data_IF_563422913796
#
_entry.id   IF_563422913796
#
_cell.length_a   1.000
_cell.length_b   1.000
_cell.length_c   1.000
_cell.angle_alpha   90.00
_cell.angle_beta   90.00
_cell.angle_gamma   90.00
#
_symmetry.space_group_name_H-M   'P 1'
#
loop_
_entity.id
_entity.type
_entity.pdbx_description
1 polymer ?
#
# COMPACT_ATOMS: atom_id res chain seq x y z
N UNK A 1 10.31 25.99 -1.98
CA UNK A 1 10.62 25.21 -3.31
C UNK A 1 10.01 23.92 -3.09
N UNK A 2 9.93 22.91 -3.85
CA UNK A 2 9.30 21.51 -3.92
C UNK A 2 9.87 20.73 -4.52
N UNK A 3 9.82 19.47 -4.83
CA UNK A 3 10.29 18.10 -5.74
C UNK A 3 11.94 17.69 -4.64
N UNK A 4 12.37 17.39 -5.70
CA UNK A 4 13.89 16.72 -5.53
C UNK A 4 14.73 17.55 -4.67
N UNK A 5 14.23 19.01 -4.55
CA UNK A 5 15.61 20.05 -3.77
C UNK A 5 15.00 20.24 -2.90
N UNK A 6 14.21 19.59 -1.86
CA UNK A 6 13.88 19.91 -0.52
C UNK A 6 13.78 17.66 0.05
N UNK A 7 13.19 18.12 1.70
CA UNK A 7 13.35 16.89 2.02
C UNK A 7 12.01 16.13 1.45
N UNK A 8 12.22 14.75 1.64
CA UNK A 8 11.18 13.22 1.33
C UNK A 8 11.95 12.78 0.03
N UNK A 9 11.24 12.00 -0.39
CA UNK A 9 11.34 10.95 -1.26
C UNK A 9 11.45 11.62 -2.78
N UNK A 10 12.56 11.19 -3.68
CA UNK A 10 12.73 12.13 -4.91
C UNK A 10 12.03 11.03 -5.79
N UNK A 11 10.28 11.55 -5.69
CA UNK A 11 9.23 10.96 -6.69
C UNK A 11 9.06 11.78 -7.43
N UNK A 12 8.47 11.49 -8.48
CA UNK A 12 8.04 12.36 -9.89
C UNK A 12 6.56 12.68 -8.88
N UNK A 13 5.63 11.87 -8.90
CA UNK A 13 3.99 12.43 -8.12
C UNK A 13 4.25 12.74 -6.77
N UNK A 14 5.96 12.36 -6.23
CA UNK A 14 5.60 13.39 -4.73
C UNK A 14 5.85 15.29 -5.24
N UNK A 15 6.28 15.38 -5.94
CA UNK A 15 6.85 17.10 -7.19
C UNK A 15 5.54 17.55 -7.35
N UNK A 16 4.77 16.61 -7.92
CA UNK A 16 4.04 17.35 -8.49
C UNK A 16 2.74 17.32 -7.46
N UNK A 17 2.41 16.34 -6.78
CA UNK A 17 1.24 16.77 -5.84
C UNK A 17 1.82 18.15 -4.90
N UNK A 18 3.11 18.36 -4.35
CA UNK A 18 3.88 19.42 -3.41
C UNK A 18 3.48 20.87 -4.61
N UNK A 19 3.52 20.56 -5.96
CA UNK A 19 3.26 21.78 -6.89
C UNK A 19 1.76 22.16 -6.91
N UNK A 20 0.76 20.61 -6.53
CA UNK A 20 -0.19 21.67 -6.16
C UNK A 20 -0.55 21.95 -5.46
N UNK A 21 0.12 21.29 -4.10
CA UNK A 21 -0.38 22.59 -2.78
C UNK A 21 0.06 23.82 -3.27
N UNK A 22 1.45 23.79 -3.38
CA UNK A 22 1.72 25.28 -3.56
C UNK A 22 0.86 26.51 -4.18
N UNK A 23 0.60 25.77 -5.85
CA UNK A 23 -0.33 26.34 -6.57
C UNK A 23 -1.81 27.04 -6.13
N UNK A 24 -2.20 25.73 -5.12
CA UNK A 24 -3.62 26.01 -4.24
C UNK A 24 -3.42 26.85 -2.98
N UNK A 25 -1.85 27.65 -2.20
CA UNK A 25 -1.60 28.28 -1.38
C UNK A 25 -1.61 29.71 -2.12
N UNK A 26 -0.79 29.74 -3.13
CA UNK A 26 -0.74 30.66 -4.03
C UNK A 26 -1.68 31.89 -4.08
N UNK A 27 -2.89 30.67 -4.88
CA UNK A 27 -4.54 31.54 -5.24
C UNK A 27 -5.18 31.29 -3.85
N UNK A 28 -4.62 31.37 -2.77
CA UNK A 28 -5.71 31.76 -1.60
C UNK A 28 -6.73 30.11 -1.59
N UNK A 29 -6.32 29.24 -1.55
CA UNK A 29 -6.86 28.00 -1.44
C UNK A 29 -6.27 26.96 -0.42
N UNK A 30 -6.93 25.79 0.04
CA UNK A 30 -5.96 25.03 1.21
C UNK A 30 -5.14 23.76 0.39
N UNK A 31 -3.51 24.41 0.12
CA UNK A 31 -3.13 23.27 -0.47
C UNK A 31 -2.58 21.99 0.76
N UNK A 32 -2.47 21.00 0.18
CA UNK A 32 -1.94 19.89 1.39
C UNK A 32 -1.34 18.79 0.69
N UNK A 33 -0.79 18.00 0.98
CA UNK A 33 0.47 16.94 0.86
C UNK A 33 0.37 15.78 1.99
N UNK A 34 -0.20 14.23 2.33
CA UNK A 34 -0.57 13.53 2.77
C UNK A 34 0.90 12.74 2.46
N UNK A 35 2.26 13.06 3.12
CA UNK A 35 3.52 12.66 3.26
C UNK A 35 3.38 11.48 3.62
N UNK A 36 2.36 10.23 4.82
CA UNK A 36 2.58 8.90 4.96
C UNK A 36 1.96 8.66 3.72
N UNK A 37 1.18 8.75 2.63
CA UNK A 37 0.63 7.83 1.64
C UNK A 37 0.97 8.47 0.31
N UNK A 38 2.23 8.49 -0.18
CA UNK A 38 3.04 8.42 -1.25
C UNK A 38 3.49 6.69 -1.14
N UNK A 39 3.11 6.59 -2.37
CA UNK A 39 3.74 5.14 -2.96
C UNK A 39 4.76 5.35 -3.63
N UNK A 40 5.74 4.19 -3.24
CA UNK A 40 6.73 3.91 -3.92
C UNK A 40 6.30 2.85 -4.94
N UNK A 41 7.18 2.56 -5.81
CA UNK A 41 7.54 1.43 -7.31
C UNK A 41 8.71 1.07 -7.83
N UNK A 42 9.15 0.30 -7.90
CA UNK A 42 10.15 -0.22 -8.99
C UNK A 42 9.89 -1.44 -9.83
N UNK A 43 9.86 -0.94 -10.95
CA UNK A 43 9.57 -1.75 -11.81
C UNK A 43 10.84 -2.91 -12.60
N UNK A 44 10.90 -3.82 -11.53
CA UNK A 44 11.49 -4.84 -11.68
C UNK A 44 10.95 -5.78 -12.49
N UNK A 45 11.39 -7.14 -12.41
CA UNK A 45 10.53 -8.21 -12.99
C UNK A 45 10.72 -9.67 -12.01
N UNK A 46 10.34 -9.32 -10.67
CA UNK A 46 9.13 -8.95 -10.63
C UNK A 46 8.81 -7.83 -9.72
N UNK A 47 7.89 -6.98 -9.69
CA UNK A 47 7.15 -5.47 -9.08
C UNK A 47 7.56 -5.32 -8.19
N UNK A 48 8.36 -4.34 -7.56
CA UNK A 48 7.95 -3.87 -5.97
C UNK A 48 7.47 -2.66 -5.58
N UNK A 49 6.73 -2.65 -5.00
CA UNK A 49 5.08 -1.00 -4.28
C UNK A 49 4.99 -1.47 -2.97
N UNK A 50 5.36 -0.26 -2.53
CA UNK A 50 4.79 -0.10 -0.98
C UNK A 50 4.44 1.49 -0.84
N UNK A 51 3.44 1.83 0.08
CA UNK A 51 3.00 3.06 0.51
C UNK A 51 2.44 2.59 1.97
N UNK A 52 3.25 3.38 2.36
CA UNK A 52 2.79 3.82 4.36
C UNK A 52 3.99 3.59 5.04
N UNK A 53 4.06 3.36 6.23
CA UNK A 53 5.30 2.65 6.98
C UNK A 53 5.86 1.03 7.08
N UNK A 54 7.49 0.93 6.71
CA UNK A 54 8.12 -0.06 7.15
C UNK A 54 7.78 -0.89 8.63
N UNK A 55 8.35 -2.06 8.47
CA UNK A 55 8.17 -2.49 9.92
C UNK A 55 9.34 -2.19 10.66
N UNK A 56 10.32 -1.52 10.20
CA UNK A 56 11.67 -1.31 10.88
C UNK A 56 11.56 0.08 11.39
N UNK A 57 10.54 1.06 10.64
CA UNK A 57 9.98 2.38 10.61
C UNK A 57 9.06 2.05 11.95
N UNK A 58 8.11 0.77 12.17
CA UNK A 58 7.13 0.71 13.36
C UNK A 58 8.13 0.85 14.43
N UNK A 59 8.93 -0.13 14.34
CA UNK A 59 9.62 -0.91 15.80
C UNK A 59 10.47 -0.02 15.61
N UNK A 60 11.13 0.93 15.06
CA UNK A 60 11.74 2.29 15.58
C UNK A 60 11.07 3.20 16.99
N UNK A 61 9.78 3.61 16.11
CA UNK A 61 8.76 4.28 16.72
C UNK A 61 7.92 3.90 17.62
N UNK A 62 8.14 2.42 17.99
CA UNK A 62 7.93 1.83 19.60
C UNK A 62 6.07 1.82 19.09
N UNK A 63 5.47 1.65 17.66
CA UNK A 63 4.34 1.32 17.71
C UNK A 63 4.00 -0.27 17.10
N UNK A 64 3.09 -0.75 18.06
CA UNK A 64 2.44 -1.76 17.87
C UNK A 64 2.09 -2.15 16.67
N UNK A 65 1.88 -3.13 16.22
CA UNK A 65 1.22 -3.81 14.47
C UNK A 65 1.53 -5.52 14.58
N UNK A 66 -0.12 -5.33 13.54
CA UNK A 66 -0.08 -7.17 12.92
C UNK A 66 0.07 -7.02 12.26
N UNK A 67 0.56 -8.14 11.53
CA UNK A 67 1.01 -8.42 9.67
C UNK A 67 0.00 -9.93 9.84
N UNK A 68 -0.53 -9.05 8.28
CA UNK A 68 -0.90 -10.05 7.24
C UNK A 68 -0.39 -9.93 6.27
N UNK A 69 -0.38 -11.26 5.53
CA UNK A 69 0.75 -11.58 4.69
C UNK A 69 -0.10 -12.96 3.97
N UNK A 70 -0.14 -12.76 2.21
CA UNK A 70 -0.42 -13.66 1.63
C UNK A 70 0.32 -13.88 0.19
N UNK A 71 0.77 -14.88 -0.32
CA UNK A 71 1.49 -15.08 -1.57
C UNK A 71 1.11 -15.25 -2.84
N UNK A 72 1.13 -15.07 -3.86
CA UNK A 72 0.97 -15.02 -5.23
C UNK A 72 0.88 -16.66 -5.45
N UNK A 73 1.58 -17.27 -4.89
CA UNK A 73 1.43 -18.89 -5.48
C UNK A 73 0.46 -19.37 -4.60
N UNK A 74 -0.32 -18.77 -4.08
CA UNK A 74 -1.68 -18.93 -3.66
C UNK A 74 -2.78 -18.46 -4.57
N UNK A 75 -2.76 -17.56 -5.31
CA UNK A 75 -3.68 -16.60 -5.73
C UNK A 75 -4.10 -17.09 -7.31
N UNK A 76 -5.57 -17.63 -7.75
CA UNK A 76 -5.88 -18.07 -8.45
C UNK A 76 -5.59 -17.34 -10.35
N UNK A 77 -5.59 -16.29 -10.42
CA UNK A 77 -4.89 -15.59 -11.42
C UNK A 77 -3.38 -15.63 -11.42
N UNK A 78 -3.00 -15.15 -10.65
CA UNK A 78 -1.28 -15.59 -10.84
C UNK A 78 -0.70 -17.11 -11.04
N UNK A 79 -1.52 -18.03 -10.82
CA UNK A 79 -1.36 -19.46 -11.28
C UNK A 79 -1.60 -19.89 -12.35
N UNK A 80 -2.81 -19.00 -12.74
CA UNK A 80 -3.32 -19.26 -14.71
C UNK A 80 -2.27 -18.59 -15.77
N UNK A 81 -1.66 -17.11 -15.13
CA UNK A 81 -0.45 -16.86 -15.26
C UNK A 81 0.92 -17.24 -15.56
N UNK A 82 1.31 -18.39 -14.74
CA UNK A 82 2.88 -18.62 -14.84
C UNK A 82 3.19 -17.83 -13.62
N UNK A 83 2.82 -16.41 -13.04
CA UNK A 83 3.35 -15.35 -12.16
C UNK A 83 3.00 -15.81 -10.51
N UNK A 84 3.60 -16.75 -10.17
CA UNK A 84 3.52 -17.20 -8.34
C UNK A 84 4.70 -16.21 -7.66
N UNK A 85 5.42 -15.82 -8.09
CA UNK A 85 6.40 -15.43 -7.46
C UNK A 85 5.82 -13.95 -6.42
N UNK A 86 6.54 -14.01 -5.14
CA UNK A 86 5.70 -12.65 -4.26
C UNK A 86 4.79 -12.79 -3.38
N UNK A 87 4.44 -11.45 -2.96
CA UNK A 87 3.23 -11.53 -1.98
C UNK A 87 2.97 -10.47 -1.59
N UNK A 88 1.80 -10.00 -0.74
CA UNK A 88 1.03 -9.07 -0.50
C UNK A 88 1.63 -9.08 0.95
N UNK A 89 1.64 -7.85 1.90
CA UNK A 89 1.81 -7.69 2.92
C UNK A 89 1.32 -6.28 3.69
N UNK A 90 0.32 -6.48 4.35
CA UNK A 90 -0.40 -5.63 5.30
C UNK A 90 0.26 -5.60 6.74
N UNK A 91 0.42 -4.03 7.06
CA UNK A 91 0.73 -3.83 8.77
C UNK A 91 -0.65 -2.97 9.04
N UNK A 92 -1.08 -3.48 10.23
CA UNK A 92 -1.84 -2.55 10.63
C UNK A 92 -1.70 -2.41 11.99
N UNK A 93 -2.65 -1.24 12.64
CA UNK A 93 -2.33 -1.17 14.21
C UNK A 93 -2.91 -2.37 14.81
N UNK A 94 -2.14 -2.52 16.02
CA UNK A 94 -2.18 -3.23 17.00
C UNK A 94 -3.77 -3.27 17.74
N UNK A 95 -4.25 -2.27 18.13
CA UNK A 95 -5.40 -1.61 18.49
C UNK A 95 -6.76 -1.03 17.86
N UNK A 96 -6.31 -0.48 16.79
CA UNK A 96 -7.53 0.47 16.09
C UNK A 96 -7.46 -0.41 14.38
N UNK A 97 -6.74 -1.32 14.32
CA UNK A 97 -6.46 -2.27 12.98
C UNK A 97 -6.24 -1.33 11.84
N UNK A 98 -6.17 0.14 12.19
CA UNK A 98 -5.75 1.26 10.59
C UNK A 98 -4.92 0.61 10.14
N UNK A 99 -4.83 0.59 8.99
CA UNK A 99 -4.00 0.11 8.02
C UNK A 99 -2.39 1.04 8.31
N UNK A 100 -1.65 0.96 8.49
CA UNK A 100 0.26 1.88 8.50
C UNK A 100 0.92 1.56 7.34
N UNK A 101 0.94 0.55 6.25
CA UNK A 101 1.65 0.62 5.38
C UNK A 101 1.55 -1.33 4.70
N UNK A 102 1.44 -1.06 3.44
CA UNK A 102 1.49 -2.13 2.42
C UNK A 102 2.14 -2.50 1.64
N UNK A 103 2.86 -3.29 1.76
CA UNK A 103 4.29 -3.83 0.74
C UNK A 103 3.79 -4.98 -0.11
N UNK A 104 4.25 -4.86 -1.25
CA UNK A 104 4.02 -5.97 -2.36
C UNK A 104 5.35 -5.99 -3.26
N UNK A 105 5.47 -7.42 -3.46
CA UNK A 105 6.39 -8.03 -4.30
C UNK A 105 5.56 -8.97 -5.12
N UNK A 106 5.46 -8.89 -6.88
CA UNK A 106 4.63 -9.73 -7.67
C UNK A 106 4.23 -9.15 -8.95
N UNK A 107 3.70 -9.97 -9.53
CA UNK A 107 2.85 -9.17 -10.67
C UNK A 107 1.79 -8.13 -10.50
N UNK A 108 2.31 -7.00 -11.41
CA UNK A 108 0.99 -6.03 -11.46
C UNK A 108 1.14 -5.01 -10.17
N UNK A 109 2.38 -5.26 -9.08
CA UNK A 109 2.19 -4.88 -7.81
C UNK A 109 1.84 -3.59 -8.17
N UNK A 110 3.03 -2.46 -8.73
CA UNK A 110 2.83 -1.26 -8.83
C UNK A 110 1.45 -0.83 -9.71
N UNK A 111 0.30 -1.37 -10.55
CA UNK A 111 -0.65 -0.87 -10.39
C UNK A 111 -1.38 -1.06 -9.21
N UNK A 112 -1.78 -2.41 -8.66
CA UNK A 112 -2.16 -2.57 -7.23
C UNK A 112 -2.23 -1.83 -5.65
N UNK A 113 -0.71 -0.95 -5.98
CA UNK A 113 -0.60 -0.40 -4.76
C UNK A 113 -1.22 1.17 -4.49
N UNK A 114 -1.95 1.74 -5.67
CA UNK A 114 -2.76 2.41 -5.78
C UNK A 114 -4.21 2.41 -5.05
N UNK A 115 -4.71 1.08 -4.78
CA UNK A 115 -6.10 0.94 -4.08
C UNK A 115 -5.59 1.36 -2.30
N UNK A 116 -4.51 0.21 -2.35
CA UNK A 116 -3.94 0.59 -0.62
C UNK A 116 -3.39 2.33 -0.03
N UNK A 117 -2.79 2.73 -1.58
CA UNK A 117 -2.82 4.59 -1.39
C UNK A 117 -4.31 4.68 -0.57
N UNK A 118 -5.58 4.48 -1.64
CA UNK A 118 -6.74 4.90 -1.38
C UNK A 118 -7.42 4.76 0.19
N UNK A 119 -7.06 3.49 0.35
CA UNK A 119 -7.82 2.63 1.51
C UNK A 119 -6.85 3.73 2.72
N UNK A 120 -5.69 3.81 2.43
CA UNK A 120 -4.70 4.80 3.63
C UNK A 120 -5.24 6.30 3.89
N UNK A 121 -5.35 6.66 2.59
CA UNK A 121 -6.00 7.94 2.69
C UNK A 121 -7.17 8.46 3.35
N UNK A 122 -8.25 7.31 3.32
CA UNK A 122 -9.21 7.02 3.64
C UNK A 122 -9.31 6.49 5.34
N UNK A 123 -7.94 6.62 5.43
CA UNK A 123 -7.56 5.49 7.01
C UNK A 123 -8.06 4.45 7.67
N UNK A 124 -8.53 3.97 6.16
CA UNK A 124 -9.12 2.44 6.42
C UNK A 124 -8.44 1.63 7.18
N UNK A 125 -9.42 0.90 7.78
CA UNK A 125 -8.87 -0.72 8.39
C UNK A 125 -8.38 -1.84 7.77
N UNK A 126 -8.00 -2.67 8.35
CA UNK A 126 -7.56 -3.85 7.90
C UNK A 126 -9.20 -4.85 7.32
N UNK A 127 -9.66 -4.61 8.36
CA UNK A 127 -11.30 -5.33 8.00
C UNK A 127 -12.10 -4.85 6.74
N UNK A 128 -11.83 -3.47 7.07
CA UNK A 128 -12.81 -2.18 5.77
C UNK A 128 -12.15 -3.16 3.95
N UNK A 129 -10.72 -3.50 4.12
CA UNK A 129 -10.20 -4.41 2.67
C UNK A 129 -10.70 -5.42 2.70
N UNK A 130 -10.42 -6.12 4.11
CA UNK A 130 -10.72 -7.70 3.80
C UNK A 130 -12.33 -7.86 3.60
N UNK A 131 -13.05 -7.19 4.12
CA UNK A 131 -14.93 -7.00 3.86
C UNK A 131 -14.90 -6.67 2.13
N UNK A 132 -14.35 -5.91 1.82
CA UNK A 132 -14.47 -5.51 0.53
C UNK A 132 -14.93 -6.71 -0.70
N UNK A 133 -15.50 -6.14 -2.40
CA UNK A 133 -15.67 -7.61 -2.21
C UNK A 133 -14.41 -6.88 -3.91
N UNK A 134 -13.97 -8.07 -3.89
CA UNK A 134 -12.31 -8.11 -5.02
C UNK A 134 -13.02 -9.16 -5.90
N UNK A 135 -12.80 -8.70 -7.57
CA UNK A 135 -13.43 -9.65 -8.13
C UNK A 135 -12.58 -10.59 -8.39
N UNK A 136 -12.75 -12.33 -9.14
CA UNK A 136 -12.93 -13.42 -9.07
C UNK A 136 -12.60 -13.68 -11.19
N UNK A 137 -11.39 -14.29 -11.26
CA UNK A 137 -10.47 -14.07 -11.03
C UNK A 137 -9.19 -12.89 -11.03
N UNK A 138 -8.68 -12.04 -10.03
CA UNK A 138 -7.69 -10.87 -9.84
C UNK A 138 -6.70 -11.13 -9.21
N UNK A 139 -5.87 -10.21 -9.69
CA UNK A 139 -4.53 -10.58 -8.60
C UNK A 139 -4.62 -9.60 -7.37
N UNK A 140 -5.75 -8.67 -7.62
CA UNK A 140 -6.04 -7.96 -6.23
C UNK A 140 -6.56 -8.77 -4.92
N UNK A 141 -7.34 -9.84 -5.63
CA UNK A 141 -7.50 -11.02 -4.45
C UNK A 141 -6.40 -11.09 -3.59
N UNK A 142 -5.38 -11.02 -3.63
CA UNK A 142 -4.49 -11.04 -2.79
C UNK A 142 -4.25 -10.15 -1.76
N UNK A 143 -4.31 -8.72 -2.32
CA UNK A 143 -4.61 -8.20 -0.62
C UNK A 143 -5.58 -8.59 -0.08
N UNK A 144 -6.74 -8.80 -0.43
CA UNK A 144 -7.89 -9.04 0.29
C UNK A 144 -7.77 -9.98 1.52
N UNK A 145 -6.86 -11.47 0.91
CA UNK A 145 -6.48 -12.24 1.82
C UNK A 145 -5.61 -11.63 2.55
N UNK A 146 -4.43 -10.92 2.50
CA UNK A 146 -3.54 -10.32 2.93
C UNK A 146 -4.70 -9.38 4.42
N UNK A 147 -5.47 -8.98 3.64
CA UNK A 147 -6.06 -8.43 5.08
C UNK A 147 -6.99 -9.31 6.07
N UNK A 148 -7.52 -10.21 5.99
CA UNK A 148 -8.06 -11.38 6.68
C UNK A 148 -6.98 -11.85 7.42
N UNK A 149 -5.58 -12.25 6.46
CA UNK A 149 -4.49 -12.34 7.47
C UNK A 149 -3.84 -11.74 8.58
N UNK A 150 -4.18 -10.41 8.66
CA UNK A 150 -4.12 -9.63 10.05
C UNK A 150 -4.66 -10.25 11.34
N UNK A 151 -6.00 -10.77 11.25
CA UNK A 151 -6.69 -11.70 11.72
C UNK A 151 -6.16 -12.85 12.11
N UNK A 152 -5.52 -13.80 10.97
CA UNK A 152 -5.44 -15.43 10.88
C UNK A 152 -6.63 -15.65 10.24
N UNK A 153 -7.56 -14.73 9.13
CA UNK A 153 -8.90 -15.24 9.06
C UNK A 153 -8.90 -15.69 7.18
N UNK A 154 -7.44 -15.42 6.60
CA UNK A 154 -7.79 -15.66 4.97
C UNK A 154 -8.08 -17.02 5.10
N UNK A 155 -8.86 -17.24 4.15
CA UNK A 155 -9.59 -18.11 3.71
C UNK A 155 -9.26 -19.21 2.68
N UNK A 156 -7.72 -18.77 1.66
CA UNK A 156 -6.98 -19.26 0.92
C UNK A 156 -5.37 -19.38 1.10
N UNK A 157 -4.67 -20.45 1.47
CA UNK A 157 -3.22 -20.51 1.37
C UNK A 157 -2.55 -21.15 0.45
#
# INVERSE_FOLDING_TARGET
>A
AIGDVIVGPMLAHKAEEEGIAIAELLSGKYGHVNYDVIPGVVYTSPEVASVGKTEEQLKEQKISYKVGKFPFAANARAKINDEGDGFVKILSDEKTDRVLGVHMIGPDVGNMIAEMALAMEFGASAEDIARTCHAHPTLAEAIKEAALAVDKRAIHF
#
